data_IF_869033327311
#
_entry.id   IF_869033327311
#
_cell.length_a   1.000
_cell.length_b   1.000
_cell.length_c   1.000
_cell.angle_alpha   90.00
_cell.angle_beta   90.00
_cell.angle_gamma   90.00
#
_symmetry.space_group_name_H-M   'P 1'
#
loop_
_entity.id
_entity.type
_entity.pdbx_description
1 polymer ?
#
# COMPACT_ATOMS: atom_id res chain seq x y z
N UNK A 1 49.28 -43.70 -2.24
CA UNK A 1 48.03 -44.00 -1.41
C UNK A 1 47.99 -42.73 -0.12
N UNK A 2 48.67 -42.25 0.36
CA UNK A 2 49.22 -41.28 1.34
C UNK A 2 48.43 -39.82 0.88
N UNK A 3 48.82 -39.33 -0.56
CA UNK A 3 48.83 -38.64 -1.10
C UNK A 3 46.68 -38.30 -1.72
N UNK A 4 46.35 -39.03 -2.28
CA UNK A 4 45.06 -39.76 -2.61
C UNK A 4 44.45 -39.51 -1.55
N UNK A 5 44.73 -39.65 -0.52
CA UNK A 5 44.04 -40.05 0.62
C UNK A 5 43.25 -38.62 1.16
N UNK A 6 44.41 -37.84 1.36
CA UNK A 6 44.92 -35.91 1.30
C UNK A 6 43.72 -35.53 0.75
N UNK A 7 43.67 -35.85 -0.72
CA UNK A 7 43.04 -34.94 -1.60
C UNK A 7 41.50 -35.28 -1.42
N UNK A 8 41.41 -36.78 -1.36
CA UNK A 8 39.89 -36.87 -1.01
C UNK A 8 39.47 -36.05 0.06
N UNK A 9 40.21 -36.38 1.33
CA UNK A 9 39.69 -35.70 2.24
C UNK A 9 39.60 -34.48 1.97
N UNK A 10 40.08 -33.18 1.21
CA UNK A 10 40.41 -31.92 0.94
C UNK A 10 38.93 -31.55 0.56
N UNK A 11 38.83 -32.53 -0.99
CA UNK A 11 37.56 -32.30 -1.73
C UNK A 11 36.54 -32.61 -1.07
N UNK A 12 36.17 -33.68 -0.34
CA UNK A 12 35.12 -33.97 1.00
C UNK A 12 34.68 -32.71 1.61
N UNK A 13 35.86 -32.10 2.02
CA UNK A 13 35.58 -30.53 3.15
C UNK A 13 35.08 -29.72 2.50
N UNK A 14 35.42 -29.66 1.00
CA UNK A 14 35.26 -28.87 0.46
C UNK A 14 33.96 -28.44 -0.26
N UNK A 15 33.38 -29.79 -0.13
CA UNK A 15 31.77 -30.24 -0.72
C UNK A 15 31.00 -30.21 0.20
N UNK A 16 31.37 -30.39 1.41
CA UNK A 16 30.66 -30.42 2.89
C UNK A 16 30.37 -28.66 3.03
N UNK A 17 31.48 -28.00 2.89
CA UNK A 17 31.04 -26.44 3.08
C UNK A 17 30.36 -26.03 1.83
N UNK A 18 30.69 -26.11 0.57
CA UNK A 18 29.95 -25.61 -0.35
C UNK A 18 28.16 -26.07 0.00
N UNK A 19 27.88 -27.23 0.66
CA UNK A 19 26.77 -27.80 0.86
C UNK A 19 26.02 -26.88 1.38
N UNK A 20 26.96 -26.71 3.15
CA UNK A 20 26.55 -25.74 4.04
C UNK A 20 26.32 -24.18 3.54
N UNK A 21 26.62 -23.69 2.57
CA UNK A 21 26.63 -22.44 1.86
C UNK A 21 25.33 -22.97 1.11
N UNK A 22 25.21 -23.70 0.40
CA UNK A 22 23.78 -23.46 -0.54
C UNK A 22 22.46 -23.95 0.56
N UNK A 23 22.63 -24.85 1.48
CA UNK A 23 21.31 -24.62 2.72
C UNK A 23 21.45 -23.33 3.27
N UNK A 24 22.32 -22.83 3.63
CA UNK A 24 22.08 -21.22 3.79
C UNK A 24 21.81 -20.43 2.99
N UNK A 25 22.30 -20.11 1.82
CA UNK A 25 21.24 -19.59 0.83
C UNK A 25 19.79 -19.87 0.94
N UNK A 26 19.40 -20.94 0.39
CA UNK A 26 17.88 -21.85 0.51
C UNK A 26 16.96 -21.02 1.78
N UNK A 27 17.97 -21.43 3.06
CA UNK A 27 17.05 -20.70 4.09
C UNK A 27 17.14 -19.12 4.54
N UNK A 28 18.26 -18.15 3.39
CA UNK A 28 17.60 -17.11 3.49
C UNK A 28 16.69 -16.66 2.27
N UNK A 29 16.77 -16.86 0.78
CA UNK A 29 15.66 -17.43 -0.20
C UNK A 29 14.25 -17.33 0.26
N UNK A 30 14.10 -18.09 1.31
CA UNK A 30 12.62 -18.72 1.63
C UNK A 30 12.31 -17.94 2.37
N UNK A 31 13.32 -17.17 3.67
CA UNK A 31 13.04 -15.79 4.20
C UNK A 31 12.52 -14.82 3.87
N UNK A 32 13.34 -14.35 2.44
CA UNK A 32 12.95 -13.29 1.61
C UNK A 32 11.73 -13.61 1.14
N UNK A 33 11.53 -14.72 0.30
CA UNK A 33 9.53 -15.23 0.03
C UNK A 33 8.78 -14.89 0.94
N UNK A 34 9.02 -15.40 1.99
CA UNK A 34 7.84 -15.38 2.62
C UNK A 34 7.76 -13.43 3.05
N UNK A 35 9.09 -12.93 3.84
CA UNK A 35 9.14 -11.38 3.66
C UNK A 35 8.34 -10.36 2.45
N UNK A 36 8.33 -11.08 1.13
CA UNK A 36 7.83 -10.07 0.16
C UNK A 36 5.94 -10.45 -0.07
N UNK A 37 5.57 -12.03 0.43
CA UNK A 37 4.57 -12.61 0.39
C UNK A 37 3.57 -11.80 1.63
N UNK A 38 4.70 -11.30 2.68
CA UNK A 38 3.81 -10.45 3.98
C UNK A 38 3.52 -8.89 3.30
N UNK A 39 4.33 -8.09 2.77
CA UNK A 39 4.58 -7.05 2.38
C UNK A 39 3.31 -7.02 1.36
N UNK A 40 3.29 -7.88 0.37
CA UNK A 40 2.33 -7.95 -0.91
C UNK A 40 0.88 -8.37 0.06
N UNK A 41 0.60 -8.59 0.80
CA UNK A 41 -0.37 -8.82 1.56
C UNK A 41 -1.28 -7.65 2.02
N UNK A 42 0.25 -6.58 3.12
CA UNK A 42 -0.39 -4.85 3.38
C UNK A 42 -0.55 -4.56 2.25
N UNK A 43 0.06 -4.43 1.26
CA UNK A 43 0.20 -3.64 -0.15
C UNK A 43 -1.36 -3.71 -0.11
N UNK A 44 -1.64 -4.71 -0.49
CA UNK A 44 -3.36 -5.24 -0.93
C UNK A 44 -4.31 -4.48 0.32
N UNK A 45 -4.18 -4.88 1.14
CA UNK A 45 -4.63 -4.02 2.18
C UNK A 45 -5.15 -2.54 2.42
N UNK A 46 -3.91 -2.42 2.02
CA UNK A 46 -3.46 -0.48 1.97
C UNK A 46 -4.56 -0.06 0.52
N UNK A 47 -4.62 -0.86 -0.18
CA UNK A 47 -4.87 -0.15 -1.49
C UNK A 47 -6.58 -0.33 -1.08
N UNK A 48 -7.15 -1.78 -0.73
CA UNK A 48 -8.32 -1.84 -0.34
C UNK A 48 -9.39 -0.72 0.81
N UNK A 49 -8.27 -0.33 1.34
CA UNK A 49 -8.80 0.84 2.73
C UNK A 49 -8.40 2.36 1.75
N UNK A 50 -7.20 2.13 0.73
CA UNK A 50 -7.47 3.67 0.54
C UNK A 50 -8.23 3.91 -0.85
N UNK A 51 -8.88 2.49 -1.45
CA UNK A 51 -10.34 2.54 -2.11
C UNK A 51 -11.47 2.51 -1.51
N UNK A 52 -11.60 1.93 -0.38
CA UNK A 52 -12.79 2.45 0.68
C UNK A 52 -12.61 3.56 1.03
N UNK A 53 -12.12 4.29 1.62
CA UNK A 53 -11.51 6.31 1.80
C UNK A 53 -12.23 6.97 0.84
N UNK A 54 -11.01 6.63 -0.37
CA UNK A 54 -12.08 7.30 -1.41
C UNK A 54 -13.33 7.39 -1.83
N UNK A 55 -14.10 6.12 -1.70
CA UNK A 55 -15.39 6.34 -1.82
C UNK A 55 -16.14 6.72 -0.92
N UNK A 56 -15.87 6.94 0.19
CA UNK A 56 -16.45 7.63 1.37
C UNK A 56 -15.96 8.99 0.98
N UNK A 57 -14.95 9.54 0.73
CA UNK A 57 -14.87 10.91 0.44
C UNK A 57 -16.00 11.09 -0.74
N UNK A 58 -16.16 10.42 -1.95
CA UNK A 58 -16.89 10.46 -3.10
C UNK A 58 -18.97 11.05 -2.35
N UNK A 59 -18.61 10.04 -1.58
CA UNK A 59 -19.84 10.67 -0.95
C UNK A 59 -20.35 11.37 -0.16
N UNK A 60 -19.58 12.00 1.20
CA UNK A 60 -19.40 13.03 1.49
C UNK A 60 -19.69 14.23 0.76
N UNK A 61 -18.60 14.32 -0.64
CA UNK A 61 -18.57 15.39 -1.51
C UNK A 61 -20.08 15.27 -2.01
N UNK A 62 -20.55 14.30 -2.21
CA UNK A 62 -21.91 14.27 -2.75
C UNK A 62 -23.37 14.81 -2.02
N UNK A 63 -23.29 14.64 -0.65
CA UNK A 63 -23.59 14.85 0.58
C UNK A 63 -23.95 16.24 0.81
N UNK A 64 -22.35 16.69 0.27
CA UNK A 64 -21.71 18.48 0.71
C UNK A 64 -22.69 19.25 -0.61
N UNK A 65 -22.73 18.34 -1.77
CA UNK A 65 -23.13 19.43 -3.32
C UNK A 65 -24.91 19.29 -2.79
N UNK A 66 -25.56 18.40 -2.40
CA UNK A 66 -26.73 18.10 -2.51
C UNK A 66 -27.37 19.43 -1.41
N UNK A 67 -26.93 19.76 -0.32
CA UNK A 67 -26.95 20.64 0.80
C UNK A 67 -27.13 22.02 0.65
N UNK A 68 -25.71 22.06 -0.41
CA UNK A 68 -25.23 23.44 -1.45
C UNK A 68 -26.87 23.85 -1.79
N UNK A 69 -26.91 23.18 -2.92
CA UNK A 69 -28.23 23.01 -4.12
C UNK A 69 -29.12 22.93 -3.55
N UNK A 70 -29.38 22.35 -1.77
CA UNK A 70 -30.80 22.71 -1.41
C UNK A 70 -31.06 24.07 -0.45
N UNK A 71 -29.88 24.45 -0.59
CA UNK A 71 -29.76 25.76 0.20
C UNK A 71 -29.91 27.16 -0.67
N UNK A 72 -29.57 27.14 -2.32
CA UNK A 72 -29.43 27.65 -3.16
C UNK A 72 -31.10 27.60 -4.06
N UNK A 73 -31.48 26.57 -3.93
CA UNK A 73 -32.88 26.44 -4.29
C UNK A 73 -34.03 27.10 -3.31
N UNK A 74 -33.67 27.53 -2.18
CA UNK A 74 -34.43 27.53 -1.30
C UNK A 74 -34.35 29.16 -1.14
N UNK A 75 -33.67 29.59 -2.01
CA UNK A 75 -33.47 31.39 -2.14
C UNK A 75 -32.41 31.42 -1.25
N UNK A 76 -31.29 31.05 -1.19
CA UNK A 76 -30.23 31.26 -0.12
C UNK A 76 -29.20 31.59 -1.21
N UNK A 77 -28.97 33.38 -0.47
CA UNK A 77 -27.73 33.72 -1.67
C UNK A 77 -26.31 33.18 -1.80
N UNK A 78 -25.52 33.29 -2.66
CA UNK A 78 -24.36 32.45 -2.76
C UNK A 78 -23.52 32.84 -1.60
N UNK A 79 -23.37 34.05 -1.35
CA UNK A 79 -22.42 34.57 -0.26
C UNK A 79 -22.72 33.98 1.09
N UNK A 80 -24.55 33.61 1.23
CA UNK A 80 -24.95 33.43 3.19
C UNK A 80 -24.22 31.86 2.73
N UNK A 81 -24.50 31.15 1.87
CA UNK A 81 -23.76 29.55 1.53
C UNK A 81 -22.29 29.59 2.13
N UNK A 82 -22.13 30.45 1.28
CA UNK A 82 -20.43 30.18 1.15
C UNK A 82 -19.90 30.65 2.67
N UNK A 83 -20.19 31.48 3.63
CA UNK A 83 -20.00 32.07 4.91
C UNK A 83 -20.58 30.76 6.00
N UNK A 84 -21.92 30.32 5.60
CA UNK A 84 -22.08 28.74 6.38
C UNK A 84 -21.78 27.82 5.96
N UNK A 85 -20.93 27.48 4.99
CA UNK A 85 -20.28 26.55 4.97
C UNK A 85 -19.02 26.36 5.49
N UNK A 86 -18.55 27.88 5.58
CA UNK A 86 -16.98 28.10 5.20
C UNK A 86 -16.18 27.39 4.51
N UNK A 87 -16.67 28.10 3.03
CA UNK A 87 -15.87 27.91 1.95
C UNK A 87 -15.82 28.73 1.05
N UNK A 88 -15.12 29.51 -0.07
CA UNK A 88 -15.32 30.69 -0.95
C UNK A 88 -16.25 30.40 -1.81
N UNK A 89 -16.77 32.03 -2.16
CA UNK A 89 -17.51 31.48 -3.16
C UNK A 89 -17.32 30.99 -4.65
N UNK A 90 -16.27 31.42 -5.20
CA UNK A 90 -15.52 30.13 -6.20
C UNK A 90 -15.92 29.20 -6.47
N UNK A 91 -15.52 28.32 -4.82
CA UNK A 91 -15.80 26.86 -4.94
C UNK A 91 -17.30 26.32 -4.40
N UNK A 92 -18.05 27.31 -4.16
CA UNK A 92 -19.62 26.84 -4.25
C UNK A 92 -20.21 27.20 -5.47
N UNK A 93 -19.58 27.80 -6.44
CA UNK A 93 -20.13 28.38 -7.60
C UNK A 93 -19.97 27.24 -8.84
N UNK A 94 -18.67 26.27 -8.69
CA UNK A 94 -18.14 24.75 -9.39
C UNK A 94 -18.87 24.17 -8.78
N UNK A 95 -19.23 23.67 -7.91
CA UNK A 95 -20.43 22.83 -7.25
C UNK A 95 -21.40 23.17 -7.88
N UNK A 96 -22.41 24.45 -8.32
CA UNK A 96 -23.31 24.31 -9.00
C UNK A 96 -23.35 23.72 -10.58
#
# INVERSE_FOLDING_TARGET
>A
LTEKRRQLNEKNAQLNEKTAQLNEKDAQLNEKDAQLNEKNAQLNEKDAQLNEKDAQIAQQRKQIMNMIKAMVDNGMPIATVAKTMNMPEDEINDLL
#
